data_IF_497725074322
#
_entry.id   IF_497725074322
#
_cell.length_a   1.000
_cell.length_b   1.000
_cell.length_c   1.000
_cell.angle_alpha   90.00
_cell.angle_beta   90.00
_cell.angle_gamma   90.00
#
_symmetry.space_group_name_H-M   'P 1'
#
loop_
_entity.id
_entity.type
_entity.pdbx_description
1 polymer ?
#
# COMPACT_ATOMS: atom_id res chain seq x y z
N UNK A 1 23.82 18.70 -29.20
CA UNK A 1 24.72 17.95 -27.92
C UNK A 1 23.56 17.14 -27.27
N UNK A 2 23.90 15.68 -27.11
CA UNK A 2 23.39 15.23 -27.34
C UNK A 2 22.52 14.90 -25.43
N UNK A 3 21.53 14.95 -25.56
CA UNK A 3 21.04 14.76 -24.23
C UNK A 3 20.67 13.11 -23.93
N UNK A 4 20.99 12.42 -23.21
CA UNK A 4 20.53 11.10 -23.22
C UNK A 4 18.98 10.73 -22.93
N UNK A 5 17.72 10.27 -23.38
CA UNK A 5 17.22 9.68 -22.65
C UNK A 5 17.11 8.87 -21.88
N UNK A 6 16.51 9.34 -20.58
CA UNK A 6 16.77 8.49 -19.75
C UNK A 6 15.45 7.24 -19.87
N UNK A 7 15.39 6.28 -20.14
CA UNK A 7 14.83 5.15 -20.03
C UNK A 7 14.45 5.29 -18.82
N UNK A 8 12.80 5.09 -18.21
CA UNK A 8 11.73 4.32 -17.42
C UNK A 8 12.59 3.17 -17.13
N UNK A 9 13.81 2.64 -16.83
CA UNK A 9 14.02 1.10 -16.26
C UNK A 9 13.04 1.33 -15.01
N UNK A 10 12.23 -0.25 -15.73
CA UNK A 10 11.68 -0.17 -14.39
C UNK A 10 12.12 -0.72 -13.01
N UNK A 11 12.33 1.12 -12.43
CA UNK A 11 13.02 0.48 -10.96
C UNK A 11 12.09 0.01 -9.88
N UNK A 12 12.68 -1.04 -8.95
CA UNK A 12 11.58 -1.51 -7.88
C UNK A 12 11.44 -0.26 -7.18
N UNK A 13 10.02 -0.24 -7.45
CA UNK A 13 9.13 1.00 -7.42
C UNK A 13 9.35 1.31 -5.67
N UNK A 14 9.92 1.88 -5.08
CA UNK A 14 9.68 1.96 -3.53
C UNK A 14 8.96 3.01 -3.54
N UNK A 15 7.89 2.54 -3.14
CA UNK A 15 6.80 3.35 -2.48
C UNK A 15 7.40 3.60 -1.26
N UNK A 16 7.98 5.32 -1.13
CA UNK A 16 7.97 5.52 -0.01
C UNK A 16 6.78 6.60 0.10
N UNK A 17 5.92 6.03 1.76
CA UNK A 17 4.86 6.46 2.33
C UNK A 17 5.62 7.19 3.44
N UNK A 18 5.17 8.71 3.72
CA UNK A 18 5.53 9.16 4.62
C UNK A 18 3.95 10.32 5.02
N UNK A 19 3.54 9.64 6.26
CA UNK A 19 2.41 10.28 6.63
C UNK A 19 1.22 10.26 5.86
N UNK A 20 1.09 9.14 4.83
CA UNK A 20 0.29 8.97 4.07
C UNK A 20 -0.89 8.31 4.43
N UNK A 21 -2.13 9.06 3.86
CA UNK A 21 -3.30 8.52 4.43
C UNK A 21 -3.72 6.25 3.84
N UNK A 22 -3.76 5.25 4.66
CA UNK A 22 -3.12 4.40 4.32
C UNK A 22 -4.19 3.63 3.26
N UNK A 23 -5.68 4.58 2.99
CA UNK A 23 -6.46 4.14 2.15
C UNK A 23 -5.73 4.45 0.65
N UNK A 24 -4.69 5.33 0.38
CA UNK A 24 -4.16 5.95 -0.54
C UNK A 24 -2.89 4.53 -1.04
N UNK A 25 -2.11 4.14 -0.46
CA UNK A 25 -1.37 2.63 -0.23
C UNK A 25 -2.11 1.86 -0.68
N UNK A 26 -2.89 1.47 -0.06
CA UNK A 26 -3.78 0.49 -0.54
C UNK A 26 -4.46 0.77 -1.81
N UNK A 27 -4.76 1.96 -2.64
CA UNK A 27 -4.89 2.16 -3.87
C UNK A 27 -4.15 2.30 -4.93
N UNK A 28 -2.66 2.58 -4.77
CA UNK A 28 -1.91 2.18 -5.22
C UNK A 28 -1.20 0.78 -5.58
N UNK A 29 -1.46 0.34 -4.02
CA UNK A 29 -0.83 -1.40 -4.52
C UNK A 29 -2.13 -2.35 -5.04
N UNK A 30 -3.85 -1.79 -5.48
CA UNK A 30 -4.29 -2.22 -6.04
C UNK A 30 -4.08 -1.98 -7.83
N UNK A 31 -3.79 -0.64 -7.65
CA UNK A 31 -3.26 -0.38 -9.33
C UNK A 31 -2.16 -1.13 -9.68
N UNK A 32 -0.68 -1.11 -9.08
CA UNK A 32 0.04 -2.24 -9.06
C UNK A 32 0.26 -3.22 -9.70
N UNK A 33 -0.23 -3.82 -8.58
CA UNK A 33 -0.68 -5.49 -8.65
C UNK A 33 -1.63 -6.19 -9.38
N UNK A 34 -2.90 -4.82 -9.93
CA UNK A 34 -4.00 -5.43 -10.34
C UNK A 34 -5.16 -6.27 -9.55
N UNK A 35 -4.97 -5.95 -8.48
CA UNK A 35 -6.01 -7.07 -7.39
C UNK A 35 -6.95 -5.98 -6.68
N UNK A 36 -8.18 -6.71 -6.08
CA UNK A 36 -9.31 -5.93 -5.17
C UNK A 36 -8.61 -5.92 -3.75
N UNK A 37 -8.52 -4.80 -3.14
CA UNK A 37 -8.75 -4.79 -2.05
C UNK A 37 -9.77 -3.80 -1.24
N UNK A 38 -10.44 -4.56 -0.20
CA UNK A 38 -11.82 -3.74 0.57
C UNK A 38 -11.42 -3.58 1.88
N UNK A 39 -11.21 -1.83 1.96
CA UNK A 39 -11.29 -1.48 2.59
C UNK A 39 -12.50 -0.45 3.64
N UNK A 40 -12.58 -0.23 4.70
CA UNK A 40 -13.38 0.96 5.35
C UNK A 40 -12.54 2.34 4.95
N UNK A 41 -12.79 3.27 4.31
CA UNK A 41 -12.48 4.58 3.64
C UNK A 41 -12.21 5.63 5.03
N UNK A 42 -13.56 5.22 5.50
CA UNK A 42 -13.74 6.18 6.56
C UNK A 42 -12.83 5.69 7.92
N UNK A 43 -12.81 4.75 8.55
CA UNK A 43 -12.28 4.41 9.55
C UNK A 43 -10.85 4.55 9.21
N UNK A 44 -9.82 4.12 8.07
CA UNK A 44 -8.57 5.20 7.32
C UNK A 44 -8.65 6.16 6.92
N UNK A 45 -9.17 6.81 6.51
CA UNK A 45 -9.03 8.42 6.38
C UNK A 45 -8.22 8.91 7.19
N UNK A 46 -8.64 8.70 8.74
CA UNK A 46 -7.42 9.81 9.95
C UNK A 46 -6.45 8.48 10.26
N UNK A 47 -5.94 7.37 9.54
CA UNK A 47 -4.57 6.52 9.59
C UNK A 47 -3.91 7.01 8.65
N UNK A 48 -3.00 7.76 9.04
CA UNK A 48 -1.75 8.03 8.43
C UNK A 48 -0.86 6.62 8.95
N UNK A 49 0.10 6.45 7.62
CA UNK A 49 1.30 5.47 7.54
C UNK A 49 2.45 6.13 7.06
N UNK A 50 3.66 6.06 8.12
CA UNK A 50 5.08 6.09 7.41
C UNK A 50 5.21 4.79 6.91
N UNK A 51 5.82 4.32 5.73
CA UNK A 51 6.04 2.90 5.39
C UNK A 51 7.24 2.83 4.04
N UNK A 52 7.63 2.07 4.12
CA UNK A 52 8.74 2.09 2.62
C UNK A 52 8.48 1.05 2.11
N UNK A 53 8.03 0.78 1.10
CA UNK A 53 7.63 -0.75 0.13
C UNK A 53 8.57 -0.81 -0.57
N UNK A 54 9.69 -1.89 -0.85
CA UNK A 54 10.06 -2.14 -2.06
C UNK A 54 9.97 -3.19 -2.71
N UNK A 55 10.73 -4.30 -3.14
CA UNK A 55 10.55 -5.34 -3.91
C UNK A 55 9.70 -6.31 -3.69
N UNK A 56 9.15 -6.34 -2.27
CA UNK A 56 8.40 -7.16 -1.98
C UNK A 56 6.70 -7.81 -1.76
N UNK A 57 6.29 -8.75 -1.69
CA UNK A 57 5.27 -9.11 -1.85
C UNK A 57 4.36 -8.29 -1.66
N UNK A 58 2.83 -8.24 -2.64
CA UNK A 58 1.93 -7.71 -1.64
C UNK A 58 1.66 -7.78 -0.28
N UNK A 59 1.85 -9.28 -0.30
CA UNK A 59 1.16 -9.56 1.26
C UNK A 59 1.69 -9.36 1.88
N UNK A 60 3.25 -9.41 1.77
CA UNK A 60 4.51 -8.72 3.10
C UNK A 60 4.25 -7.17 3.14
N UNK A 61 3.92 -6.24 2.02
CA UNK A 61 3.67 -5.17 2.19
C UNK A 61 2.30 -4.87 2.92
N UNK A 62 1.19 -5.77 3.12
CA UNK A 62 -0.22 -5.96 3.80
C UNK A 62 0.45 -6.15 5.28
N UNK A 63 1.51 -6.78 5.30
CA UNK A 63 1.61 -7.20 6.70
C UNK A 63 2.12 -6.14 7.45
N UNK A 64 3.42 -5.49 6.65
CA UNK A 64 4.21 -4.35 7.15
C UNK A 64 2.89 -3.00 7.71
N UNK A 65 1.88 -2.92 6.90
CA UNK A 65 1.16 -2.03 6.90
C UNK A 65 -0.08 -2.44 8.43
N UNK A 66 0.11 -3.73 8.36
CA UNK A 66 -1.16 -4.17 9.12
C UNK A 66 0.24 -3.81 10.89
N UNK A 67 0.68 -4.46 10.58
CA UNK A 67 1.65 -4.28 12.11
C UNK A 67 1.81 -2.50 12.27
N UNK A 68 2.23 -1.87 11.73
CA UNK A 68 2.68 -0.43 11.57
C UNK A 68 1.19 0.38 12.24
N UNK A 69 0.28 -0.16 11.82
CA UNK A 69 -1.45 0.68 12.05
C UNK A 69 -2.02 -0.11 13.13
N UNK A 70 -1.78 -0.88 13.46
CA UNK A 70 -2.39 -2.37 14.39
C UNK A 70 -3.32 -2.76 13.93
N UNK A 71 -3.52 -3.12 12.39
CA UNK A 71 -4.70 -3.59 11.97
C UNK A 71 -4.23 -4.79 11.19
N UNK A 72 -5.56 -5.42 10.45
CA UNK A 72 -5.35 -6.75 9.96
C UNK A 72 -6.24 -7.04 8.71
N UNK A 73 -5.06 -8.24 7.56
CA UNK A 73 -6.01 -8.37 6.86
C UNK A 73 -6.80 -9.55 6.38
N UNK A 74 -7.33 -9.84 5.76
CA UNK A 74 -7.87 -11.12 5.79
C UNK A 74 -8.02 -11.26 4.06
N UNK A 75 -7.90 -12.37 3.58
CA UNK A 75 -8.26 -13.02 1.92
C UNK A 75 -9.24 -13.92 1.99
N UNK A 76 -10.39 -13.73 1.42
CA UNK A 76 -11.92 -13.70 1.39
C UNK A 76 -12.32 -13.73 -0.36
N UNK A 77 -12.33 -14.96 -0.92
CA UNK A 77 -12.80 -15.05 -2.19
C UNK A 77 -12.10 -14.95 -2.97
N UNK A 78 -10.40 -14.72 -2.69
CA UNK A 78 -9.18 -14.11 -4.23
C UNK A 78 -9.80 -12.22 -3.76
N UNK A 79 -10.29 -11.55 -2.64
CA UNK A 79 -10.24 -10.61 -2.16
C UNK A 79 -9.62 -10.03 -1.03
N UNK A 80 -8.62 -9.09 -0.85
CA UNK A 80 -8.29 -8.73 0.45
C UNK A 80 -8.98 -7.93 1.13
N UNK A 81 -9.49 -8.26 2.45
CA UNK A 81 -10.32 -7.28 3.50
C UNK A 81 -9.22 -6.62 4.38
N UNK A 82 -9.10 -5.50 4.55
CA UNK A 82 -8.52 -4.80 5.41
C UNK A 82 -9.84 -4.13 6.57
N UNK A 83 -9.28 -4.94 7.99
CA UNK A 83 -9.98 -4.88 8.82
C UNK A 83 -9.10 -3.74 10.19
N UNK A 84 -9.06 -2.64 10.06
CA UNK A 84 -8.73 -1.27 11.09
C UNK A 84 -9.85 -1.34 11.91
N UNK A 85 -8.81 -0.97 13.38
CA UNK A 85 -10.27 -0.59 14.33
C UNK A 85 -10.39 0.97 14.13
N UNK A 86 -9.22 1.97 13.01
CA UNK A 86 -9.47 3.16 13.39
C UNK A 86 -8.32 3.63 14.04
N UNK A 87 -7.96 4.65 13.37
CA UNK A 87 -6.43 5.44 14.11
C UNK A 87 -7.36 6.41 15.30
N UNK A 88 -7.25 6.06 16.68
CA UNK A 88 -7.65 7.40 17.21
C UNK A 88 -6.84 7.64 18.32
#
# INVERSE_FOLDING_TARGET
MPEPMALPTGQPQTLVFDHTPVVAVFKKLEAAYGIVINYDVDLLTGCELTAEFGSESLFEKLDLICRATESHYEVIDAQIVIYSKGCR
#
